data_IF_209068285414
#
_entry.id   IF_209068285414
#
_cell.length_a   1.000
_cell.length_b   1.000
_cell.length_c   1.000
_cell.angle_alpha   90.00
_cell.angle_beta   90.00
_cell.angle_gamma   90.00
#
_symmetry.space_group_name_H-M   'P 1'
#
loop_
_entity.id
_entity.type
_entity.pdbx_description
1 polymer ?
#
# COMPACT_ATOMS: atom_id res chain seq x y z
N UNK A 1 -15.69 -7.13 -11.59
CA UNK A 1 -15.69 -7.31 -11.57
C UNK A 1 -15.61 -8.38 -10.66
N UNK A 2 -15.51 -8.25 -11.02
CA UNK A 2 -14.92 -9.12 -11.25
C UNK A 2 -14.94 -10.75 -10.53
N UNK A 3 -14.69 -10.27 -11.00
CA UNK A 3 -15.01 -11.38 -10.48
C UNK A 3 -14.93 -12.72 -10.04
N UNK A 4 -14.63 -12.30 -10.33
CA UNK A 4 -14.65 -13.69 -10.01
C UNK A 4 -14.51 -14.35 -9.59
N UNK A 5 -14.33 -14.03 -9.96
CA UNK A 5 -14.45 -14.83 -10.01
C UNK A 5 -13.78 -16.09 -9.75
N UNK A 6 -14.08 -15.16 -9.77
CA UNK A 6 -13.79 -17.32 -9.43
C UNK A 6 -13.85 -17.79 -8.82
N UNK A 7 -13.41 -17.49 -9.10
CA UNK A 7 -13.80 -18.59 -8.94
C UNK A 7 -12.82 -19.17 -8.60
N UNK A 8 -13.80 -19.16 -8.64
CA UNK A 8 -13.38 -20.18 -8.29
C UNK A 8 -13.18 -20.89 -8.26
N UNK A 9 -13.38 -21.03 -8.29
CA UNK A 9 -13.44 -21.89 -8.28
C UNK A 9 -12.83 -22.52 -7.86
N UNK A 10 -12.66 -22.66 -8.31
CA UNK A 10 -12.45 -23.16 -7.85
C UNK A 10 -12.25 -24.02 -7.17
N UNK A 11 -12.45 -24.04 -7.21
CA UNK A 11 -12.44 -24.42 -6.67
C UNK A 11 -12.52 -25.88 -6.34
N UNK A 12 -13.29 -25.70 -7.02
CA UNK A 12 -13.11 -26.28 -6.50
C UNK A 12 -12.88 -28.00 -5.94
N UNK A 13 -12.92 -27.88 -6.43
CA UNK A 13 -12.32 -29.08 -6.42
C UNK A 13 -11.82 -29.12 -5.75
N UNK A 14 -11.92 -29.65 -5.36
CA UNK A 14 -11.33 -29.86 -4.46
C UNK A 14 -9.93 -29.85 -3.82
N UNK A 15 -10.09 -29.53 -3.80
CA UNK A 15 -8.95 -29.43 -3.29
C UNK A 15 -8.42 -29.28 -3.18
N UNK A 16 -8.39 -29.04 -3.04
CA UNK A 16 -7.83 -28.00 -2.90
C UNK A 16 -7.37 -27.70 -1.86
N UNK A 17 -7.24 -28.25 -1.81
CA UNK A 17 -5.96 -28.06 -0.34
C UNK A 17 -5.16 -26.98 -0.94
N UNK A 18 -4.89 -27.62 -1.64
CA UNK A 18 -3.85 -26.11 -2.22
C UNK A 18 -3.85 -24.77 -1.97
N UNK A 19 -4.88 -24.43 -2.23
CA UNK A 19 -5.44 -23.30 -2.46
C UNK A 19 -5.03 -22.95 -1.28
N UNK A 20 -4.48 -23.17 -0.16
CA UNK A 20 -4.04 -22.74 0.91
C UNK A 20 -2.72 -21.77 0.72
N UNK A 21 -2.24 -21.80 -0.22
CA UNK A 21 -0.45 -21.63 -0.35
C UNK A 21 -0.59 -20.04 -0.98
N UNK A 22 -2.02 -19.77 -1.38
CA UNK A 22 -2.06 -18.48 -2.27
C UNK A 22 -1.81 -17.24 -1.47
N UNK A 23 -1.68 -17.46 -0.29
CA UNK A 23 -1.65 -16.09 0.48
C UNK A 23 -2.76 -15.44 0.78
N UNK A 24 -2.32 -14.65 1.08
CA UNK A 24 -4.07 -13.59 1.59
C UNK A 24 -3.84 -12.38 0.51
N UNK A 25 -5.12 -11.47 0.28
CA UNK A 25 -4.96 -10.58 -0.49
C UNK A 25 -5.23 -9.38 0.77
N UNK A 26 -4.03 -8.00 0.08
CA UNK A 26 -4.62 -7.22 0.99
C UNK A 26 -5.12 -5.87 0.02
N UNK A 27 -5.60 -5.60 0.32
CA UNK A 27 -6.59 -4.08 -0.38
C UNK A 27 -6.15 -3.05 0.54
N UNK A 28 -5.50 -2.35 -0.65
CA UNK A 28 -5.49 -0.82 0.25
C UNK A 28 -5.82 -0.18 -0.94
N UNK A 29 -6.79 0.82 0.65
CA UNK A 29 -7.66 1.92 -0.28
C UNK A 29 -6.92 3.05 0.29
N UNK A 30 -6.76 4.44 -0.94
CA UNK A 30 -5.99 5.48 -0.62
C UNK A 30 -7.40 6.68 -0.84
N UNK A 31 -7.07 7.48 0.45
CA UNK A 31 -7.99 8.48 -0.06
C UNK A 31 -7.60 10.00 0.16
N UNK A 32 -8.18 10.80 -0.02
CA UNK A 32 -7.77 12.56 0.05
C UNK A 32 -6.94 12.82 -1.15
N UNK A 33 -7.21 12.04 -1.98
CA UNK A 33 -5.86 12.85 -3.48
C UNK A 33 -6.74 13.93 -4.08
N UNK A 34 -5.90 15.00 -3.64
CA UNK A 34 -6.80 16.27 -3.99
C UNK A 34 -6.14 16.68 -5.43
N UNK A 35 -5.50 16.10 -6.17
CA UNK A 35 -5.25 16.09 -7.89
C UNK A 35 -5.10 15.05 -8.43
N UNK A 36 -5.66 14.90 -9.41
CA UNK A 36 -5.37 13.56 -10.54
C UNK A 36 -4.12 14.03 -11.23
N UNK A 37 -2.76 13.59 -10.70
CA UNK A 37 -1.48 14.04 -11.13
C UNK A 37 -0.26 13.44 -10.50
N UNK A 38 0.21 12.62 -11.67
CA UNK A 38 1.56 12.21 -10.95
C UNK A 38 1.38 10.72 -11.24
N UNK A 39 2.01 10.11 -9.88
CA UNK A 39 1.89 8.52 -9.96
C UNK A 39 1.73 8.49 -8.28
N UNK A 40 1.10 7.20 -7.87
CA UNK A 40 0.56 7.02 -6.68
C UNK A 40 1.60 5.95 -6.21
N UNK A 41 2.73 5.84 -5.53
CA UNK A 41 3.78 4.72 -5.38
C UNK A 41 3.27 4.50 -3.41
N UNK A 42 2.77 2.92 -3.44
CA UNK A 42 2.26 2.47 -2.57
C UNK A 42 3.42 1.81 -2.63
N UNK A 43 3.78 2.00 -1.39
CA UNK A 43 5.42 1.25 -0.94
C UNK A 43 4.84 -0.12 0.24
N UNK A 44 5.37 -1.56 -0.12
CA UNK A 44 5.01 -1.96 1.08
C UNK A 44 6.59 -2.73 1.77
N UNK A 45 6.43 -2.97 2.76
CA UNK A 45 7.23 -2.89 3.47
C UNK A 45 7.36 -4.37 4.51
N UNK A 46 8.42 -4.88 5.09
CA UNK A 46 7.93 -6.24 5.79
C UNK A 46 9.40 -5.93 6.70
N UNK A 47 10.08 -5.33 6.98
CA UNK A 47 11.15 -5.24 7.72
C UNK A 47 11.25 -3.73 8.04
N UNK A 48 11.61 -3.24 9.60
CA UNK A 48 12.61 -1.61 9.91
C UNK A 48 13.64 -1.47 8.48
N UNK A 49 14.63 -2.17 8.33
CA UNK A 49 15.48 -2.11 7.57
C UNK A 49 15.65 -0.99 6.16
N UNK A 50 14.56 -1.68 5.59
CA UNK A 50 13.40 -1.59 4.06
C UNK A 50 13.07 -0.51 4.33
N UNK A 51 12.24 -0.32 5.30
CA UNK A 51 11.23 0.72 5.55
C UNK A 51 11.39 1.98 5.21
N UNK A 52 10.81 2.93 3.65
CA UNK A 52 10.87 3.57 2.95
C UNK A 52 12.04 3.73 2.59
N UNK A 53 12.70 2.77 2.02
CA UNK A 53 14.48 2.67 1.61
C UNK A 53 14.02 1.45 0.15
N UNK A 54 13.38 -0.03 0.86
CA UNK A 54 13.14 -0.86 -0.16
C UNK A 54 12.45 -1.37 -0.36
N UNK A 55 11.11 -0.91 -0.96
CA UNK A 55 9.68 -1.59 -1.12
C UNK A 55 9.97 -3.18 -1.40
N UNK A 56 9.14 -3.83 -1.40
CA UNK A 56 9.22 -5.69 -1.71
C UNK A 56 8.52 -5.33 -3.23
N UNK A 57 8.93 -6.38 -3.93
CA UNK A 57 8.61 -6.34 -5.71
C UNK A 57 7.34 -5.70 -5.95
N UNK A 58 5.91 -6.51 -4.45
CA UNK A 58 4.93 -6.41 -5.31
C UNK A 58 4.52 -5.24 -5.00
N UNK A 59 4.56 -3.96 -4.50
CA UNK A 59 4.65 -2.64 -4.40
C UNK A 59 4.05 -2.03 -5.45
N UNK A 60 2.45 -1.90 -5.71
CA UNK A 60 1.88 -1.04 -6.93
C UNK A 60 2.75 0.58 -7.22
N UNK A 61 2.64 0.97 -8.29
CA UNK A 61 2.72 1.75 -8.80
C UNK A 61 1.81 2.56 -9.60
N UNK A 62 0.84 3.18 -9.64
CA UNK A 62 -0.13 3.69 -10.25
C UNK A 62 -0.52 5.47 -10.57
N UNK A 63 -0.99 5.01 -12.62
CA UNK A 63 -0.82 6.45 -12.41
C UNK A 63 -2.50 7.05 -12.02
N UNK A 64 -2.30 8.53 -11.71
CA UNK A 64 -3.59 9.16 -11.66
C UNK A 64 -3.90 10.14 -12.59
N UNK A 65 -4.86 9.61 -12.55
CA UNK A 65 -5.18 10.45 -14.20
C UNK A 65 -6.97 11.33 -14.08
N UNK A 66 -7.72 10.41 -13.23
CA UNK A 66 -9.13 11.20 -12.28
C UNK A 66 -9.66 10.75 -11.21
N UNK A 67 -8.99 9.88 -10.71
CA UNK A 67 -8.99 9.08 -9.30
C UNK A 67 -8.83 9.96 -8.18
N UNK A 68 -9.84 10.38 -7.16
CA UNK A 68 -10.04 10.67 -5.75
C UNK A 68 -9.86 9.63 -4.78
N UNK A 69 -9.80 8.14 -5.29
CA UNK A 69 -9.70 7.35 -4.20
C UNK A 69 -9.43 6.21 -5.33
N UNK A 70 -8.27 5.48 -5.03
CA UNK A 70 -7.39 4.30 -5.23
C UNK A 70 -7.66 3.36 -4.32
N UNK A 71 -7.92 1.93 -5.44
CA UNK A 71 -8.04 0.82 -4.60
C UNK A 71 -7.10 -0.13 -5.09
N UNK A 72 -6.29 -0.70 -4.44
CA UNK A 72 -5.03 -1.72 -4.86
C UNK A 72 -5.36 -2.56 -4.19
N UNK A 73 -5.11 -3.99 -4.80
CA UNK A 73 -5.06 -5.44 -4.53
C UNK A 73 -3.30 -5.66 -4.74
N UNK A 74 -3.27 -6.82 -3.53
CA UNK A 74 -1.98 -6.98 -3.47
C UNK A 74 -1.80 -8.66 -2.92
N UNK A 75 -1.78 -9.37 -3.90
CA UNK A 75 -2.19 -10.90 -3.58
C UNK A 75 -0.91 -11.36 -3.38
N UNK A 76 -1.32 -12.63 -2.37
CA UNK A 76 -0.22 -13.27 -2.64
C UNK A 76 1.07 -13.29 -0.86
N UNK A 77 0.71 -12.50 -0.08
CA UNK A 77 1.21 -11.90 0.81
C UNK A 77 0.96 -13.25 1.79
N UNK A 78 2.23 -13.26 2.21
CA UNK A 78 2.23 -14.08 3.24
C UNK A 78 2.13 -13.89 4.81
N UNK A 79 1.71 -14.60 5.93
CA UNK A 79 1.62 -14.08 7.23
C UNK A 79 2.44 -13.53 7.68
N UNK A 80 2.69 -12.41 8.37
CA UNK A 80 3.59 -11.31 8.94
C UNK A 80 3.01 -9.97 9.52
N UNK A 81 4.01 -9.23 9.52
CA UNK A 81 4.32 -8.01 10.09
C UNK A 81 4.53 -6.72 8.60
N UNK A 82 3.90 -6.14 8.15
CA UNK A 82 3.76 -5.05 7.32
C UNK A 82 3.72 -3.91 7.31
N UNK A 83 4.45 -3.13 6.67
CA UNK A 83 3.45 -1.39 6.97
C UNK A 83 4.12 -1.32 5.44
N UNK A 84 2.73 0.37 5.30
CA UNK A 84 2.78 1.06 4.12
C UNK A 84 2.94 2.34 4.26
N UNK A 85 3.82 2.70 3.11
CA UNK A 85 3.91 4.46 2.78
C UNK A 85 3.74 4.70 1.75
N UNK A 86 2.93 5.98 1.04
CA UNK A 86 2.11 6.14 0.22
C UNK A 86 2.72 7.38 -0.23
N UNK A 87 2.67 7.61 -1.39
CA UNK A 87 3.65 8.94 -1.95
C UNK A 87 2.93 9.10 -3.42
N UNK A 88 2.25 10.36 -3.45
CA UNK A 88 1.94 10.88 -4.44
C UNK A 88 3.07 11.45 -5.00
N UNK A 89 3.72 10.97 -6.17
CA UNK A 89 4.91 11.46 -7.08
C UNK A 89 4.48 12.13 -8.23
N UNK A 90 4.35 13.66 -7.72
CA UNK A 90 3.68 14.91 -8.26
C UNK A 90 4.71 15.12 -10.20
N UNK A 91 5.61 14.82 -9.75
CA UNK A 91 6.85 15.10 -10.73
C UNK A 91 7.26 13.85 -11.36
N UNK A 92 6.48 12.34 -10.79
CA UNK A 92 7.25 11.36 -11.57
C UNK A 92 8.73 11.18 -11.81
N UNK A 93 9.09 11.42 -10.03
CA UNK A 93 10.76 10.92 -10.58
C UNK A 93 10.73 9.64 -9.38
N UNK A 94 10.11 9.55 -8.56
CA UNK A 94 10.19 8.01 -8.52
C UNK A 94 10.66 7.82 -6.86
N UNK A 95 10.54 8.97 -6.52
CA UNK A 95 11.18 9.54 -4.71
C UNK A 95 9.99 10.49 -4.43
N UNK A 96 10.15 10.33 -2.75
CA UNK A 96 9.63 11.56 -2.32
C UNK A 96 10.48 12.91 -2.03
N UNK A 97 9.76 14.01 -2.87
CA UNK A 97 10.23 15.42 -2.65
C UNK A 97 10.29 16.26 -1.59
N UNK A 98 11.38 16.46 -1.17
CA UNK A 98 11.54 17.42 0.14
C UNK A 98 11.69 18.64 0.10
N UNK A 99 11.34 19.60 1.25
CA UNK A 99 12.07 20.90 0.66
C UNK A 99 13.40 20.74 1.95
N UNK A 100 14.54 21.38 2.01
CA UNK A 100 15.62 21.34 2.51
C UNK A 100 15.61 21.11 3.88
N UNK A 101 14.67 22.02 4.71
CA UNK A 101 14.60 22.19 5.84
C UNK A 101 13.23 22.03 6.39
N UNK A 102 12.44 21.76 5.97
CA UNK A 102 10.44 21.66 6.24
C UNK A 102 10.55 20.44 5.50
N UNK A 103 8.71 20.10 5.50
CA UNK A 103 7.82 19.31 5.36
C UNK A 103 7.95 18.58 4.04
N UNK A 104 7.88 17.29 3.58
CA UNK A 104 7.95 16.86 2.26
C UNK A 104 7.00 17.53 1.18
N UNK A 105 7.47 17.83 0.08
CA UNK A 105 6.70 18.46 -0.67
C UNK A 105 5.55 18.01 -1.10
N UNK A 106 5.37 16.45 -1.39
CA UNK A 106 4.15 15.48 -1.97
C UNK A 106 3.33 15.17 -1.00
N UNK A 107 2.26 15.00 -1.21
CA UNK A 107 1.54 14.04 0.28
C UNK A 107 2.02 12.54 0.33
N UNK A 108 1.48 12.59 1.51
CA UNK A 108 2.60 11.50 1.84
C UNK A 108 1.09 10.66 2.89
N UNK A 109 1.41 9.22 3.49
CA UNK A 109 1.01 8.97 4.33
C UNK A 109 1.37 7.52 4.86
N UNK A 110 0.69 7.15 5.75
CA UNK A 110 1.75 5.68 6.18
C UNK A 110 0.37 4.59 6.80
N UNK A 111 0.57 3.47 6.51
CA UNK A 111 -0.55 3.00 7.31
C UNK A 111 -0.38 2.99 8.82
N UNK A 112 -1.76 2.83 9.68
CA UNK A 112 -1.54 3.21 10.96
C UNK A 112 -1.95 4.39 11.89
N UNK A 113 -0.96 5.07 11.31
CA UNK A 113 -0.95 6.85 11.80
C UNK A 113 -1.56 7.25 10.79
N UNK A 114 -2.41 8.42 11.40
CA UNK A 114 -3.01 9.19 10.53
C UNK A 114 -2.68 10.43 10.47
N UNK A 115 -1.36 10.68 11.12
CA UNK A 115 -0.68 11.99 10.76
C UNK A 115 0.97 11.70 10.32
N UNK A 116 1.53 13.03 9.75
CA UNK A 116 2.62 12.46 9.34
C UNK A 116 3.51 13.39 10.65
N UNK A 117 4.55 12.52 11.46
CA UNK A 117 5.19 12.56 12.21
C UNK A 117 6.77 13.95 11.82
N UNK A 118 6.85 13.98 12.76
CA UNK A 118 7.96 14.66 12.30
C UNK A 118 9.28 13.53 12.14
N UNK A 119 9.77 13.76 10.74
CA UNK A 119 10.34 12.81 10.28
C UNK A 119 10.07 11.52 9.94
N UNK A 120 10.77 10.30 9.89
CA UNK A 120 10.33 9.33 9.84
C UNK A 120 10.14 8.41 10.57
N UNK A 121 8.42 8.29 10.69
CA UNK A 121 8.37 7.04 11.51
C UNK A 121 8.67 5.77 11.79
N UNK A 122 9.08 5.22 12.52
CA UNK A 122 8.96 3.99 13.16
C UNK A 122 8.41 2.42 12.19
N UNK A 123 9.13 1.77 12.19
CA UNK A 123 8.26 0.19 11.39
C UNK A 123 7.34 0.27 12.28
N UNK A 124 7.55 0.27 13.60
CA UNK A 124 6.56 -0.93 14.02
C UNK A 124 5.69 -0.04 14.36
N UNK A 125 5.43 1.59 14.49
CA UNK A 125 4.09 2.81 14.85
C UNK A 125 3.22 2.28 13.45
N UNK A 126 3.92 2.05 11.80
CA UNK A 126 3.16 1.80 11.13
C UNK A 126 2.74 0.64 10.54
N UNK A 127 3.14 -0.54 11.06
CA UNK A 127 3.14 -2.09 10.99
C UNK A 127 1.41 -2.69 11.31
N UNK A 128 0.96 -3.45 11.05
CA UNK A 128 0.08 -4.28 11.16
C UNK A 128 0.18 -6.04 10.73
N UNK A 129 -0.68 -6.51 11.28
CA UNK A 129 -0.49 -8.43 11.22
C UNK A 129 -1.21 -8.58 9.90
N UNK A 130 -0.99 -9.21 9.43
CA UNK A 130 -1.43 -9.96 7.48
C UNK A 130 -1.38 -11.51 8.24
N UNK A 131 -2.62 -12.23 8.57
CA UNK A 131 -2.91 -13.52 8.87
C UNK A 131 -3.32 -14.54 7.42
N UNK A 132 -3.88 -15.00 8.23
CA UNK A 132 -4.50 -16.17 7.45
C UNK A 132 -6.28 -15.63 6.35
N UNK A 133 -6.13 -14.51 6.36
CA UNK A 133 -7.59 -13.79 5.82
C UNK A 133 -7.00 -12.66 5.08
N UNK A 134 -8.07 -12.04 4.58
CA UNK A 134 -7.88 -11.04 3.28
C UNK A 134 -8.05 -10.02 4.05
N UNK A 135 -7.44 -9.16 4.10
CA UNK A 135 -7.28 -7.85 4.62
C UNK A 135 -7.41 -6.23 3.76
N UNK A 136 -8.55 -5.28 4.65
CA UNK A 136 -8.88 -4.28 3.72
C UNK A 136 -8.22 -2.76 4.63
N UNK A 137 -7.30 -2.08 4.20
CA UNK A 137 -6.41 -0.80 5.00
C UNK A 137 -6.62 0.40 3.91
N UNK A 138 -6.90 1.03 4.98
CA UNK A 138 -7.55 2.76 4.12
C UNK A 138 -6.86 3.53 4.66
N UNK A 139 -5.79 4.34 3.54
CA UNK A 139 -4.47 4.96 4.22
C UNK A 139 -5.63 6.52 3.44
N UNK A 140 -5.20 7.32 4.13
CA UNK A 140 -5.50 8.92 3.71
C UNK A 140 -4.70 9.74 3.69
N UNK A 141 -4.38 10.50 2.07
CA UNK A 141 -3.06 11.12 2.49
C UNK A 141 -3.32 12.47 2.39
N UNK A 142 -2.06 12.62 3.42
CA UNK A 142 -1.47 14.29 3.92
C UNK A 142 -1.42 15.25 3.65
N UNK A 143 -1.61 16.13 2.88
CA UNK A 143 -1.88 17.43 2.10
C UNK A 143 -1.01 18.99 2.55
N UNK A 144 -0.26 19.26 2.67
CA UNK A 144 0.16 20.34 3.28
C UNK A 144 0.28 21.45 2.39
#
# INVERSE_FOLDING_TARGET
MRQFLILAVVALSGGSLMADDHGVTLTVIVTNISEAKGDLLIGIYDNDKAFTKKPLPCSPKIDLTSEDVVTAEIMGLSPGKYAIAVIQDLNENGKLDKTPFGPPKEPLAFSVVNEIPKGKPAFEACSFEVGGEDLKITIALVVK
#
